data_IF_625813712610
#
_entry.id   IF_625813712610
#
_cell.length_a   1.000
_cell.length_b   1.000
_cell.length_c   1.000
_cell.angle_alpha   90.00
_cell.angle_beta   90.00
_cell.angle_gamma   90.00
#
_symmetry.space_group_name_H-M   'P 1'
#
loop_
_entity.id
_entity.type
_entity.pdbx_description
1 polymer ?
#
# COMPACT_ATOMS: atom_id res chain seq x y z
N UNK A 1 10.65 -22.24 23.73
CA UNK A 1 9.69 -21.59 23.50
C UNK A 1 9.30 -20.48 22.78
N UNK A 2 8.22 -21.10 21.77
CA UNK A 2 7.90 -20.04 20.68
C UNK A 2 7.72 -18.55 21.29
N UNK A 3 8.24 -17.77 20.68
CA UNK A 3 8.35 -16.43 21.28
C UNK A 3 7.52 -15.96 19.79
N UNK A 4 6.09 -14.80 20.22
CA UNK A 4 5.70 -14.33 19.25
C UNK A 4 6.50 -13.10 18.52
N UNK A 5 6.50 -13.50 16.95
CA UNK A 5 7.68 -12.09 16.17
C UNK A 5 6.89 -10.86 16.66
N UNK A 6 7.42 -10.11 17.02
CA UNK A 6 7.42 -8.08 17.40
C UNK A 6 8.60 -7.95 15.82
N UNK A 7 7.18 -6.43 15.78
CA UNK A 7 7.60 -5.79 14.65
C UNK A 7 7.88 -3.83 14.66
N UNK A 8 7.96 -3.52 14.07
CA UNK A 8 7.94 -1.95 13.80
C UNK A 8 8.34 -1.24 15.48
N UNK A 9 9.01 -0.39 14.94
CA UNK A 9 9.56 0.92 16.65
C UNK A 9 9.17 0.51 17.81
N UNK A 10 7.74 0.17 17.69
CA UNK A 10 7.05 -0.45 18.80
C UNK A 10 6.90 -1.52 19.68
N UNK A 11 7.50 -2.49 18.69
CA UNK A 11 7.78 -3.80 19.73
C UNK A 11 6.49 -4.40 19.55
N UNK A 12 5.50 -4.46 18.86
CA UNK A 12 4.52 -5.13 19.60
C UNK A 12 4.60 -6.10 18.15
N UNK A 13 3.91 -7.57 18.74
CA UNK A 13 2.75 -8.26 17.49
C UNK A 13 1.98 -7.54 16.50
N UNK A 14 2.10 -8.30 15.45
CA UNK A 14 1.14 -8.11 13.91
C UNK A 14 -0.44 -8.16 14.46
N UNK A 15 -1.04 -7.18 14.10
CA UNK A 15 -2.55 -6.74 14.24
C UNK A 15 -3.21 -6.36 12.91
N UNK A 16 -4.05 -7.17 12.43
CA UNK A 16 -4.86 -7.50 11.02
C UNK A 16 -5.45 -6.00 11.20
N UNK A 17 -5.65 -5.32 12.38
CA UNK A 17 -6.82 -3.85 12.08
C UNK A 17 -6.31 -2.51 12.22
N UNK A 18 -4.48 -2.93 11.88
CA UNK A 18 -3.56 -1.94 11.56
C UNK A 18 -2.85 -1.95 10.61
N UNK A 19 -2.61 -0.80 9.85
CA UNK A 19 -2.08 -1.07 8.23
C UNK A 19 -0.58 -0.97 8.68
N UNK A 20 0.31 -1.48 7.87
CA UNK A 20 1.80 -2.25 7.50
C UNK A 20 2.08 -1.53 6.66
N UNK A 21 3.75 -1.17 6.71
CA UNK A 21 4.46 -1.33 5.50
C UNK A 21 5.60 -2.12 5.44
N UNK A 22 6.21 -2.59 5.02
CA UNK A 22 7.39 -2.84 4.74
C UNK A 22 8.68 -2.42 4.36
N UNK A 23 9.73 -2.20 4.75
CA UNK A 23 11.10 -1.41 4.81
C UNK A 23 11.85 -2.59 3.70
N UNK A 24 12.48 -1.50 2.36
CA UNK A 24 12.94 -2.61 1.51
C UNK A 24 14.48 -2.60 1.84
N UNK A 25 15.08 -1.49 2.50
CA UNK A 25 16.39 -1.83 3.75
C UNK A 25 16.61 -2.51 4.49
N UNK A 26 15.75 -2.18 5.53
CA UNK A 26 16.04 -3.94 6.36
C UNK A 26 14.76 -4.97 6.76
N UNK A 27 14.03 -4.85 5.88
CA UNK A 27 12.59 -6.06 5.75
C UNK A 27 11.96 -6.68 7.58
N UNK A 28 11.93 -5.15 7.71
CA UNK A 28 11.11 -5.13 8.97
C UNK A 28 9.98 -4.27 8.54
N UNK A 29 8.49 -4.40 9.29
CA UNK A 29 7.72 -4.06 8.88
C UNK A 29 7.03 -3.30 10.27
N UNK A 30 6.40 -1.98 9.48
CA UNK A 30 6.07 -0.86 10.39
C UNK A 30 4.51 -0.41 10.43
N UNK A 31 3.85 -0.12 11.65
CA UNK A 31 2.42 0.61 11.32
C UNK A 31 3.00 2.03 11.09
N UNK A 32 2.13 2.36 9.97
CA UNK A 32 1.86 3.71 8.80
C UNK A 32 1.66 4.55 10.53
N UNK A 33 0.99 4.26 11.57
CA UNK A 33 0.92 5.61 12.56
C UNK A 33 2.10 5.83 13.15
N UNK A 34 2.74 4.78 13.39
CA UNK A 34 3.84 4.77 14.29
C UNK A 34 5.42 5.60 13.14
N UNK A 35 4.92 5.65 11.71
CA UNK A 35 5.75 6.39 10.99
C UNK A 35 5.47 7.48 9.95
N UNK A 36 4.40 7.64 10.45
CA UNK A 36 3.63 9.08 9.49
C UNK A 36 3.17 8.41 7.70
N UNK A 37 2.90 7.38 7.93
CA UNK A 37 2.40 6.80 6.37
C UNK A 37 1.18 7.09 6.62
N UNK A 38 0.59 7.19 5.92
CA UNK A 38 -1.38 6.54 5.52
C UNK A 38 -1.42 5.32 4.50
N UNK A 39 -2.67 5.10 4.69
CA UNK A 39 -2.82 3.69 4.24
C UNK A 39 -3.17 4.47 2.44
N UNK A 40 -3.68 5.56 2.52
CA UNK A 40 -4.46 5.73 0.98
C UNK A 40 -2.79 6.24 0.49
N UNK A 41 -1.68 6.74 1.03
CA UNK A 41 -0.46 7.15 0.20
C UNK A 41 0.58 5.43 0.07
N UNK A 42 0.29 4.81 0.73
CA UNK A 42 1.38 3.60 0.34
C UNK A 42 1.12 3.33 -0.49
N UNK A 43 0.47 3.05 -1.46
CA UNK A 43 0.05 2.52 -2.93
C UNK A 43 0.92 3.60 -4.06
N UNK A 44 1.29 5.06 -3.59
CA UNK A 44 1.82 5.74 -4.32
C UNK A 44 3.58 5.38 -3.68
N UNK A 45 3.66 4.81 -2.60
CA UNK A 45 5.36 4.50 -2.51
C UNK A 45 5.69 3.42 -3.10
N UNK A 46 6.93 3.42 -4.08
CA UNK A 46 7.43 2.82 -4.60
C UNK A 46 8.70 2.21 -4.35
N UNK A 47 9.43 2.38 -3.54
CA UNK A 47 10.46 1.93 -2.04
C UNK A 47 10.02 2.82 -0.61
N UNK A 48 10.14 2.31 0.22
CA UNK A 48 9.91 2.53 1.78
C UNK A 48 10.95 2.11 2.45
N UNK A 49 11.71 3.30 2.52
CA UNK A 49 12.49 3.58 4.03
C UNK A 49 12.33 3.76 5.40
N UNK A 50 12.16 2.88 6.69
CA UNK A 50 11.80 3.24 7.86
C UNK A 50 12.57 4.31 8.05
N UNK A 51 12.39 5.49 9.38
CA UNK A 51 13.50 6.51 9.67
C UNK A 51 14.67 5.81 10.07
N UNK A 52 14.79 4.91 10.48
CA UNK A 52 16.37 4.76 10.49
C UNK A 52 16.89 4.55 9.54
N UNK A 53 16.27 3.87 8.07
CA UNK A 53 17.35 3.72 6.99
C UNK A 53 16.84 4.74 6.21
N UNK A 54 16.21 5.35 6.49
CA UNK A 54 16.31 6.97 5.78
C UNK A 54 17.64 7.62 5.61
N UNK A 55 18.33 7.24 6.32
CA UNK A 55 19.77 7.94 6.72
C UNK A 55 20.91 7.22 5.94
N UNK A 56 20.67 6.03 5.79
CA UNK A 56 21.99 5.16 5.16
C UNK A 56 21.26 4.80 3.67
N UNK A 57 20.04 4.75 3.35
CA UNK A 57 19.88 4.45 2.41
C UNK A 57 18.89 5.13 1.35
N UNK A 58 18.86 6.30 1.90
CA UNK A 58 18.03 7.51 1.67
C UNK A 58 16.74 7.21 1.78
N UNK A 59 15.70 8.57 1.03
CA UNK A 59 14.41 8.73 1.40
C UNK A 59 13.31 7.65 0.66
N UNK A 60 12.60 7.28 0.90
CA UNK A 60 11.53 6.68 0.52
C UNK A 60 11.58 6.98 -1.12
N UNK A 61 10.80 6.73 -2.18
CA UNK A 61 10.52 6.66 -3.39
C UNK A 61 9.46 6.75 -3.76
N UNK A 62 8.75 7.62 -4.77
CA UNK A 62 7.47 7.95 -5.06
C UNK A 62 7.09 6.83 -6.19
N UNK A 63 5.94 6.37 -6.79
CA UNK A 63 6.14 5.48 -8.29
C UNK A 63 5.83 6.88 -9.19
N UNK A 64 6.65 6.60 -10.21
CA UNK A 64 6.09 7.86 -11.30
C UNK A 64 4.83 7.86 -11.65
N UNK A 65 3.98 8.59 -11.47
CA UNK A 65 2.74 8.51 -11.90
C UNK A 65 3.21 9.26 -13.24
N UNK A 66 3.11 8.70 -14.21
CA UNK A 66 2.37 9.27 -15.56
C UNK A 66 1.37 9.26 -15.83
N UNK A 67 1.13 10.90 -15.59
CA UNK A 67 0.01 11.61 -15.49
C UNK A 67 -1.09 10.91 -16.35
N UNK A 68 -2.15 10.22 -15.30
CA UNK A 68 -3.44 9.86 -15.81
C UNK A 68 -4.03 10.72 -15.28
N UNK A 69 -4.95 11.71 -15.40
CA UNK A 69 -5.41 12.59 -14.89
C UNK A 69 -6.52 12.20 -13.82
N UNK A 70 -6.92 12.00 -12.52
CA UNK A 70 -8.11 11.82 -12.24
C UNK A 70 -8.47 13.06 -11.88
N UNK A 71 -9.83 13.29 -12.08
CA UNK A 71 -10.26 14.65 -12.03
C UNK A 71 -10.46 15.45 -13.33
N UNK A 72 -11.27 15.56 -13.98
CA UNK A 72 -12.44 15.79 -14.95
C UNK A 72 -12.82 15.33 -16.12
N UNK A 73 -14.41 15.08 -16.06
CA UNK A 73 -14.40 14.09 -17.41
C UNK A 73 -14.40 14.01 -18.65
N UNK A 74 -13.63 13.03 -19.47
CA UNK A 74 -13.74 13.10 -20.74
C UNK A 74 -13.61 12.14 -21.39
N UNK A 75 -14.59 11.75 -22.13
CA UNK A 75 -14.95 9.92 -22.95
C UNK A 75 -13.36 9.13 -23.52
N UNK A 76 -13.09 8.42 -23.15
CA UNK A 76 -11.96 7.93 -24.28
C UNK A 76 -10.79 6.96 -24.01
N UNK A 77 -10.59 6.53 -22.82
CA UNK A 77 -10.02 5.75 -22.50
C UNK A 77 -10.45 4.47 -21.54
N UNK A 78 -9.94 3.25 -21.77
CA UNK A 78 -10.31 1.84 -21.28
C UNK A 78 -9.32 2.00 -19.86
N UNK A 79 -9.70 2.53 -18.74
CA UNK A 79 -8.56 2.26 -17.78
C UNK A 79 -9.36 1.39 -17.07
N UNK A 80 -8.05 0.47 -16.18
CA UNK A 80 -8.48 -0.38 -15.63
C UNK A 80 -9.37 -0.36 -14.12
N UNK A 81 -10.40 -1.16 -14.22
CA UNK A 81 -11.66 -0.78 -12.56
C UNK A 81 -10.47 -1.44 -11.91
N UNK A 82 -10.58 -0.25 -10.56
CA UNK A 82 -9.65 -0.54 -9.14
C UNK A 82 -10.55 -1.71 -8.79
N UNK A 83 -10.13 -2.37 -8.25
CA UNK A 83 -10.60 -3.82 -7.23
C UNK A 83 -11.48 -3.21 -6.25
N UNK A 84 -12.63 -4.06 -5.65
CA UNK A 84 -13.68 -3.28 -4.95
C UNK A 84 -14.19 -1.33 -5.06
N UNK A 85 -14.05 -1.41 -6.49
CA UNK A 85 -15.07 -0.37 -6.75
C UNK A 85 -16.25 -0.63 -7.33
N UNK A 86 -17.20 0.44 -7.36
CA UNK A 86 -18.46 -0.04 -7.45
C UNK A 86 -18.66 -0.58 -8.83
N UNK A 87 -18.30 -0.05 -9.92
CA UNK A 87 -17.65 -0.39 -11.11
C UNK A 87 -17.59 -2.03 -11.37
N UNK A 88 -16.16 -2.05 -10.61
CA UNK A 88 -15.46 -3.27 -10.91
C UNK A 88 -16.71 -4.51 -9.95
N UNK A 89 -17.31 -4.30 -8.96
CA UNK A 89 -18.45 -4.76 -8.35
C UNK A 89 -19.66 -5.32 -9.37
N UNK A 90 -19.94 -4.23 -9.88
CA UNK A 90 -21.13 -4.05 -11.22
C UNK A 90 -20.76 -5.52 -12.07
N UNK A 91 -19.61 -5.08 -12.99
CA UNK A 91 -18.87 -5.96 -13.32
C UNK A 91 -18.92 -7.51 -12.87
N UNK A 92 -18.01 -7.43 -11.84
CA UNK A 92 -18.21 -9.04 -11.07
C UNK A 92 -19.24 -9.89 -11.08
N UNK A 93 -20.68 -9.01 -10.93
CA UNK A 93 -21.55 -9.76 -10.41
C UNK A 93 -22.57 -10.21 -11.93
N UNK A 94 -22.02 -9.12 -13.17
CA UNK A 94 -22.59 -9.91 -14.61
C UNK A 94 -21.22 -11.28 -15.32
N UNK A 95 -20.60 -11.38 -14.40
CA UNK A 95 -19.61 -12.64 -14.98
C UNK A 95 -20.07 -13.82 -14.36
N UNK A 96 -20.13 -14.77 -15.40
CA UNK A 96 -20.44 -16.09 -15.19
C UNK A 96 -18.74 -17.10 -15.00
N UNK A 97 -18.75 -17.76 -14.30
CA UNK A 97 -17.81 -18.57 -13.29
C UNK A 97 -18.05 -19.94 -13.99
N UNK A 98 -16.99 -21.02 -14.78
CA UNK A 98 -17.40 -22.34 -14.73
C UNK A 98 -17.45 -22.63 -13.20
N UNK A 99 -18.17 -23.54 -13.34
CA UNK A 99 -18.34 -24.56 -11.80
C UNK A 99 -17.25 -25.48 -11.34
#
# INVERSE_FOLDING_TARGET
>A
MATVPVYCICRLPYDVTQFMIECDACKDWFHGSCVGVDEDEAPDIDIYHCPNCEKTDGKSTMKNKKRTKHDTGQRGDIRAVQNGSQVFIKELRSRTFPR
#
